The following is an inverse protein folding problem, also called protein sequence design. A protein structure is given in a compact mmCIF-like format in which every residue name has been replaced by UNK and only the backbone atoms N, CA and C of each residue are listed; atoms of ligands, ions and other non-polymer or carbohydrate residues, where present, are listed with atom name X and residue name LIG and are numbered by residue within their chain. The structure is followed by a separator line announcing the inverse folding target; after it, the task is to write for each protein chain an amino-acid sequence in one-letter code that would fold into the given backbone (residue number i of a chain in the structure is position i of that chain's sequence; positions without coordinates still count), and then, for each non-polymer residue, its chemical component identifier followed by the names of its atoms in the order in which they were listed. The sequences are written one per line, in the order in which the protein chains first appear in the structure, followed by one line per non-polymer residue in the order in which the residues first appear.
data_IF_843492953475
#
_entry.id   IF_843492953475
#
_cell.length_a   1.000
_cell.length_b   1.000
_cell.length_c   1.000
_cell.angle_alpha   90.00
_cell.angle_beta   90.00
_cell.angle_gamma   90.00
#
_symmetry.space_group_name_H-M   'P 1'
#
loop_
_entity.id
_entity.type
_entity.pdbx_description
1 polymer ?
2 non-polymer ?
3 non-polymer ?
4 water ?
#
# COMPACT_ATOMS: atom_id res chain seq x y z
N UNK A 19 -29.21 -11.66 0.00
CA UNK A 19 -28.80 -11.21 1.37
C UNK A 19 -27.95 -12.28 2.06
N UNK A 20 -28.52 -13.49 2.16
CA UNK A 20 -27.82 -14.66 2.68
C UNK A 20 -27.03 -15.25 1.51
N UNK A 21 -25.72 -15.30 1.66
CA UNK A 21 -24.83 -15.90 0.66
C UNK A 21 -23.71 -16.66 1.39
N UNK A 22 -22.98 -17.51 0.66
CA UNK A 22 -22.00 -18.37 1.31
C UNK A 22 -20.90 -18.86 0.38
N UNK A 23 -19.83 -19.39 0.98
CA UNK A 23 -18.75 -20.06 0.26
C UNK A 23 -17.92 -20.95 1.19
N UNK A 24 -17.21 -21.92 0.62
CA UNK A 24 -16.22 -22.71 1.37
C UNK A 24 -14.82 -22.29 0.97
N UNK A 25 -13.91 -22.39 1.92
CA UNK A 25 -12.48 -22.21 1.67
C UNK A 25 -11.78 -23.30 2.50
N UNK A 26 -11.24 -24.30 1.79
CA UNK A 26 -10.54 -25.44 2.40
C UNK A 26 -11.44 -26.15 3.40
N UNK A 27 -12.66 -26.47 2.95
CA UNK A 27 -13.64 -27.17 3.78
C UNK A 27 -14.44 -26.29 4.74
N UNK A 28 -13.83 -25.22 5.26
CA UNK A 28 -14.49 -24.36 6.24
C UNK A 28 -15.50 -23.47 5.53
N UNK A 29 -16.69 -23.35 6.10
CA UNK A 29 -17.78 -22.57 5.51
C UNK A 29 -17.73 -21.13 6.02
N UNK A 30 -17.80 -20.17 5.10
CA UNK A 30 -17.89 -18.72 5.42
C UNK A 30 -19.19 -18.16 4.85
N UNK A 31 -19.81 -17.28 5.62
CA UNK A 31 -21.10 -16.69 5.33
C UNK A 31 -20.84 -15.26 4.90
N UNK A 32 -21.18 -14.93 3.66
CA UNK A 32 -20.87 -13.62 3.07
C UNK A 32 -21.84 -12.58 3.61
N UNK A 33 -21.28 -11.49 4.13
CA UNK A 33 -22.03 -10.34 4.61
C UNK A 33 -22.18 -9.32 3.51
N UNK A 34 -21.06 -8.94 2.91
CA UNK A 34 -21.09 -7.99 1.79
C UNK A 34 -19.81 -8.02 1.00
N UNK A 35 -19.78 -7.28 -0.11
CA UNK A 35 -18.56 -7.03 -0.86
C UNK A 35 -17.93 -5.74 -0.35
N UNK A 36 -16.61 -5.76 -0.18
CA UNK A 36 -15.86 -4.63 0.39
C UNK A 36 -14.66 -4.23 -0.48
N UNK A 37 -14.73 -4.57 -1.77
CA UNK A 37 -13.62 -4.34 -2.69
C UNK A 37 -13.79 -5.04 -4.02
N UNK A 38 -13.10 -4.50 -5.03
CA UNK A 38 -13.08 -5.09 -6.37
C UNK A 38 -11.92 -4.51 -7.19
N UNK A 39 -11.54 -5.24 -8.24
CA UNK A 39 -10.40 -4.87 -9.08
C UNK A 39 -10.04 -5.99 -10.06
N UNK A 40 -10.00 -5.66 -11.35
CA UNK A 40 -9.79 -6.66 -12.41
C UNK A 40 -10.86 -7.73 -12.33
N UNK A 41 -10.44 -8.98 -12.09
CA UNK A 41 -11.35 -10.11 -11.88
C UNK A 41 -11.14 -10.69 -10.48
N UNK A 42 -11.23 -9.83 -9.47
CA UNK A 42 -11.15 -10.24 -8.06
C UNK A 42 -12.13 -9.45 -7.21
N UNK A 43 -12.75 -10.15 -6.26
CA UNK A 43 -13.72 -9.55 -5.37
C UNK A 43 -13.35 -9.82 -3.92
N UNK A 44 -13.33 -8.78 -3.10
CA UNK A 44 -13.10 -8.92 -1.66
C UNK A 44 -14.47 -8.92 -0.97
N UNK A 45 -14.73 -9.92 -0.13
CA UNK A 45 -15.96 -10.00 0.66
C UNK A 45 -15.67 -9.96 2.15
N UNK A 46 -16.62 -9.39 2.89
CA UNK A 46 -16.62 -9.40 4.33
C UNK A 46 -17.46 -10.60 4.72
N UNK A 47 -16.89 -11.55 5.44
CA UNK A 47 -17.54 -12.83 5.69
C UNK A 47 -17.41 -13.24 7.16
N UNK A 48 -18.20 -14.24 7.58
CA UNK A 48 -18.13 -14.79 8.94
C UNK A 48 -17.93 -16.28 8.89
N UNK A 49 -17.00 -16.81 9.67
CA UNK A 49 -16.80 -18.28 9.71
C UNK A 49 -17.85 -18.96 10.60
N UNK A 50 -17.76 -20.28 10.75
CA UNK A 50 -18.71 -21.03 11.58
C UNK A 50 -18.75 -20.57 13.03
N UNK A 51 -17.66 -19.95 13.50
CA UNK A 51 -17.55 -19.43 14.86
C UNK A 51 -17.90 -17.93 14.95
N UNK A 52 -18.70 -17.45 14.01
CA UNK A 52 -19.06 -16.03 13.89
C UNK A 52 -17.88 -15.07 14.10
N UNK A 53 -16.76 -15.37 13.43
CA UNK A 53 -15.58 -14.50 13.41
C UNK A 53 -15.45 -13.87 12.05
N UNK A 54 -15.14 -12.59 12.04
CA UNK A 54 -15.16 -11.81 10.81
C UNK A 54 -13.82 -11.85 10.07
N UNK A 55 -13.91 -11.97 8.74
CA UNK A 55 -12.76 -12.06 7.85
C UNK A 55 -13.04 -11.36 6.53
N UNK A 56 -12.00 -11.23 5.72
CA UNK A 56 -12.12 -10.71 4.37
C UNK A 56 -11.60 -11.77 3.42
N UNK A 57 -12.46 -12.32 2.59
CA UNK A 57 -12.03 -13.28 1.56
C UNK A 57 -11.82 -12.54 0.25
N UNK A 58 -10.61 -12.57 -0.28
CA UNK A 58 -10.37 -12.12 -1.65
C UNK A 58 -10.53 -13.32 -2.55
N UNK A 59 -11.50 -13.25 -3.44
CA UNK A 59 -11.65 -14.23 -4.52
C UNK A 59 -10.97 -13.63 -5.74
N UNK A 60 -10.28 -14.48 -6.52
CA UNK A 60 -9.65 -14.08 -7.79
C UNK A 60 -10.00 -15.12 -8.85
N UNK A 61 -10.25 -14.66 -10.08
CA UNK A 61 -10.63 -15.53 -11.18
C UNK A 61 -9.43 -15.77 -12.10
N UNK A 62 -9.27 -17.02 -12.52
CA UNK A 62 -8.13 -17.43 -13.36
C UNK A 62 -8.57 -17.93 -14.72
N UNK A 63 -9.84 -17.69 -15.07
CA UNK A 63 -10.45 -18.29 -16.27
C UNK A 63 -9.73 -17.85 -17.55
N UNK A 64 -9.23 -16.61 -17.55
CA UNK A 64 -8.59 -15.98 -18.72
C UNK A 64 -7.24 -15.36 -18.36
N UNK A 65 -6.62 -15.86 -17.29
CA UNK A 65 -5.33 -15.37 -16.83
C UNK A 65 -4.25 -16.27 -17.42
N UNK A 66 -3.22 -15.68 -18.01
CA UNK A 66 -2.15 -16.44 -18.68
C UNK A 66 -1.12 -16.93 -17.67
N UNK A 67 -0.16 -17.74 -18.13
CA UNK A 67 0.83 -18.39 -17.26
C UNK A 67 1.64 -17.40 -16.42
N UNK A 68 2.05 -16.31 -17.06
CA UNK A 68 2.74 -15.22 -16.38
C UNK A 68 1.88 -14.69 -15.26
N UNK A 69 0.64 -14.34 -15.59
CA UNK A 69 -0.31 -13.83 -14.61
C UNK A 69 -0.44 -14.80 -13.43
N UNK A 70 -0.64 -16.07 -13.71
CA UNK A 70 -0.78 -17.09 -12.66
C UNK A 70 0.46 -17.21 -11.78
N UNK A 71 1.65 -17.22 -12.38
CA UNK A 71 2.89 -17.28 -11.59
C UNK A 71 3.11 -16.03 -10.73
N UNK A 72 2.60 -14.89 -11.20
CA UNK A 72 2.66 -13.65 -10.45
C UNK A 72 1.79 -13.75 -9.21
N UNK A 73 0.62 -14.39 -9.33
CA UNK A 73 -0.29 -14.59 -8.20
C UNK A 73 0.26 -15.63 -7.23
N UNK A 74 0.78 -16.73 -7.77
CA UNK A 74 1.41 -17.77 -6.96
C UNK A 74 2.56 -17.23 -6.16
N UNK A 75 3.40 -16.43 -6.82
CA UNK A 75 4.56 -15.83 -6.18
C UNK A 75 4.12 -14.88 -5.09
N UNK A 76 3.22 -13.96 -5.41
CA UNK A 76 2.76 -13.01 -4.40
C UNK A 76 2.26 -13.77 -3.17
N UNK A 77 1.35 -14.73 -3.38
CA UNK A 77 0.77 -15.57 -2.33
C UNK A 77 1.84 -16.15 -1.43
N UNK A 78 2.82 -16.82 -2.04
CA UNK A 78 3.91 -17.48 -1.31
C UNK A 78 4.67 -16.52 -0.42
N UNK A 79 4.94 -15.33 -0.97
CA UNK A 79 5.64 -14.29 -0.22
C UNK A 79 4.77 -13.74 0.91
N UNK A 80 3.51 -13.43 0.64
CA UNK A 80 2.56 -12.94 1.67
C UNK A 80 2.39 -13.91 2.82
N UNK A 81 2.36 -15.18 2.48
CA UNK A 81 2.22 -16.24 3.44
C UNK A 81 3.47 -16.31 4.30
N UNK A 82 4.62 -16.42 3.65
CA UNK A 82 5.91 -16.42 4.34
C UNK A 82 6.09 -15.20 5.24
N UNK A 83 5.94 -14.02 4.65
CA UNK A 83 6.31 -12.77 5.28
C UNK A 83 5.43 -12.34 6.43
N UNK A 84 4.23 -12.90 6.56
CA UNK A 84 3.36 -12.47 7.64
C UNK A 84 3.95 -12.80 9.03
N UNK A 85 4.68 -13.91 9.11
CA UNK A 85 5.43 -14.26 10.30
C UNK A 85 6.46 -13.20 10.68
N UNK A 86 7.14 -12.65 9.68
CA UNK A 86 8.27 -11.72 9.89
C UNK A 86 7.88 -10.34 10.39
N UNK A 87 6.71 -9.83 9.99
CA UNK A 87 6.15 -8.60 10.59
C UNK A 87 4.65 -8.70 10.73
N UNK A 88 4.12 -8.13 11.82
CA UNK A 88 2.68 -8.01 12.03
C UNK A 88 2.08 -6.76 11.34
N UNK A 89 2.91 -5.97 10.65
CA UNK A 89 2.45 -4.86 9.81
C UNK A 89 2.13 -5.28 8.38
N UNK A 90 2.21 -6.58 8.10
CA UNK A 90 1.74 -7.13 6.85
C UNK A 90 0.46 -7.84 7.19
N UNK A 91 -0.50 -7.83 6.25
CA UNK A 91 -1.83 -8.38 6.49
C UNK A 91 -1.80 -9.89 6.71
N UNK A 92 -2.64 -10.39 7.63
CA UNK A 92 -2.73 -11.84 7.87
C UNK A 92 -3.39 -12.49 6.68
N UNK A 93 -2.77 -13.56 6.21
CA UNK A 93 -3.35 -14.46 5.25
C UNK A 93 -3.55 -15.72 6.07
N UNK A 94 -4.75 -15.85 6.64
CA UNK A 94 -5.07 -16.96 7.52
C UNK A 94 -5.10 -18.30 6.80
N UNK A 95 -5.58 -18.31 5.57
CA UNK A 95 -5.71 -19.52 4.77
C UNK A 95 -5.96 -19.11 3.33
N UNK A 96 -5.77 -20.03 2.39
CA UNK A 96 -6.17 -19.82 1.00
C UNK A 96 -6.56 -21.14 0.34
N UNK A 97 -7.26 -21.05 -0.78
CA UNK A 97 -7.66 -22.20 -1.59
C UNK A 97 -7.41 -21.87 -3.05
N UNK A 98 -6.51 -22.60 -3.66
CA UNK A 98 -6.00 -22.28 -4.98
C UNK A 98 -6.27 -23.47 -5.89
N UNK A 99 -6.93 -23.18 -7.01
CA UNK A 99 -7.22 -24.19 -8.01
C UNK A 99 -6.86 -23.61 -9.36
N UNK A 100 -7.10 -24.41 -10.40
CA UNK A 100 -6.84 -23.98 -11.78
C UNK A 100 -7.75 -22.82 -12.18
N UNK A 101 -8.96 -22.78 -11.61
CA UNK A 101 -10.00 -21.81 -12.00
C UNK A 101 -10.02 -20.52 -11.16
N UNK A 102 -9.67 -20.60 -9.88
CA UNK A 102 -9.80 -19.45 -8.97
C UNK A 102 -8.87 -19.54 -7.77
N UNK A 103 -8.85 -18.45 -6.99
CA UNK A 103 -8.11 -18.37 -5.72
C UNK A 103 -8.97 -17.68 -4.64
N UNK A 104 -9.31 -18.38 -3.57
CA UNK A 104 -9.80 -17.73 -2.35
C UNK A 104 -8.63 -17.45 -1.41
N UNK A 105 -8.67 -16.32 -0.72
CA UNK A 105 -7.67 -15.96 0.29
C UNK A 105 -8.43 -15.45 1.50
N UNK A 106 -8.44 -16.22 2.58
CA UNK A 106 -9.11 -15.83 3.82
C UNK A 106 -8.20 -14.95 4.67
N UNK A 107 -8.46 -13.64 4.67
CA UNK A 107 -7.54 -12.68 5.27
C UNK A 107 -8.13 -11.94 6.46
N UNK A 108 -7.24 -11.29 7.19
CA UNK A 108 -7.55 -10.32 8.23
C UNK A 108 -8.52 -9.28 7.69
N UNK A 109 -9.58 -8.99 8.46
CA UNK A 109 -10.53 -7.94 8.13
C UNK A 109 -10.19 -6.66 8.86
N UNK A 110 -10.26 -5.55 8.14
CA UNK A 110 -9.87 -4.24 8.63
C UNK A 110 -11.05 -3.30 8.48
N UNK A 111 -11.00 -2.22 9.25
CA UNK A 111 -12.12 -1.28 9.36
C UNK A 111 -12.31 -0.54 8.03
N UNK A 112 -11.19 -0.02 7.52
CA UNK A 112 -11.15 0.84 6.34
C UNK A 112 -9.70 0.92 5.82
N UNK A 113 -9.53 1.10 4.52
CA UNK A 113 -8.20 1.37 3.94
C UNK A 113 -7.80 2.83 4.15
N UNK A 114 -6.51 3.11 4.09
CA UNK A 114 -5.99 4.45 4.39
C UNK A 114 -6.37 5.50 3.34
N UNK A 115 -6.52 5.10 2.09
CA UNK A 115 -6.95 6.03 1.03
C UNK A 115 -8.31 6.59 1.38
N UNK A 116 -9.22 5.72 1.81
CA UNK A 116 -10.56 6.14 2.21
C UNK A 116 -10.59 6.89 3.55
N UNK A 117 -9.70 6.53 4.46
CA UNK A 117 -9.57 7.18 5.76
C UNK A 117 -9.09 8.62 5.62
N UNK A 118 -8.08 8.82 4.78
CA UNK A 118 -7.54 10.16 4.52
C UNK A 118 -8.45 11.00 3.63
N UNK A 119 -9.26 10.34 2.79
CA UNK A 119 -10.30 11.01 2.01
C UNK A 119 -11.43 11.57 2.90
N UNK A 120 -11.65 10.99 4.08
CA UNK A 120 -12.58 11.57 5.06
C UNK A 120 -11.99 12.80 5.72
N UNK A 121 -10.85 12.60 6.38
CA UNK A 121 -10.36 13.58 7.34
C UNK A 121 -9.55 14.68 6.66
N UNK A 122 -9.79 15.91 7.11
CA UNK A 122 -8.86 17.02 6.87
C UNK A 122 -7.74 16.88 7.89
N UNK A 123 -8.08 17.09 9.17
CA UNK A 123 -7.12 17.04 10.26
C UNK A 123 -6.78 15.59 10.57
N UNK A 124 -5.48 15.28 10.54
CA UNK A 124 -4.97 14.03 11.09
C UNK A 124 -4.15 14.37 12.34
N UNK A 125 -4.29 13.53 13.36
CA UNK A 125 -3.69 13.77 14.64
C UNK A 125 -2.18 13.53 14.51
N UNK A 126 -1.35 14.54 14.81
CA UNK A 126 0.10 14.33 14.69
C UNK A 126 0.60 12.99 15.21
N UNK A 127 0.12 12.55 16.38
CA UNK A 127 0.47 11.24 16.94
C UNK A 127 0.08 10.13 15.99
N UNK A 128 -1.16 10.17 15.51
CA UNK A 128 -1.69 9.16 14.60
C UNK A 128 -0.92 9.09 13.29
N UNK A 129 -0.47 10.24 12.79
CA UNK A 129 0.33 10.32 11.57
C UNK A 129 1.68 9.67 11.74
N UNK A 130 2.34 9.98 12.84
CA UNK A 130 3.64 9.41 13.17
C UNK A 130 3.52 7.90 13.35
N UNK A 131 2.46 7.46 14.01
CA UNK A 131 2.25 6.06 14.33
C UNK A 131 1.93 5.26 13.06
N UNK A 132 1.12 5.84 12.18
CA UNK A 132 0.92 5.31 10.82
C UNK A 132 2.22 5.25 10.01
N UNK A 133 2.95 6.36 9.96
CA UNK A 133 4.25 6.45 9.28
C UNK A 133 5.17 5.31 9.68
N UNK A 134 5.23 5.04 10.97
CA UNK A 134 6.02 3.93 11.49
C UNK A 134 5.53 2.60 10.99
N UNK A 135 4.24 2.35 11.06
CA UNK A 135 3.69 1.11 10.53
C UNK A 135 4.14 0.92 9.09
N UNK A 136 3.98 1.96 8.28
CA UNK A 136 4.33 1.91 6.88
C UNK A 136 5.80 1.58 6.68
N UNK A 137 6.69 2.28 7.39
CA UNK A 137 8.12 2.02 7.30
C UNK A 137 8.44 0.56 7.61
N UNK A 138 7.86 0.04 8.69
CA UNK A 138 8.13 -1.32 9.14
C UNK A 138 7.70 -2.35 8.11
N UNK A 139 6.46 -2.25 7.66
CA UNK A 139 5.92 -3.17 6.67
C UNK A 139 6.73 -3.17 5.37
N UNK A 140 7.00 -1.97 4.85
CA UNK A 140 7.77 -1.83 3.62
C UNK A 140 9.21 -2.30 3.80
N UNK A 141 9.81 -2.00 4.93
CA UNK A 141 11.16 -2.47 5.22
C UNK A 141 11.26 -3.99 5.17
N UNK A 142 10.20 -4.67 5.62
CA UNK A 142 10.14 -6.14 5.65
C UNK A 142 10.19 -6.74 4.24
N UNK A 143 9.42 -6.15 3.33
CA UNK A 143 9.38 -6.65 1.96
C UNK A 143 10.73 -6.38 1.31
N UNK A 144 11.30 -5.19 1.54
CA UNK A 144 12.65 -4.87 1.03
C UNK A 144 13.67 -5.89 1.48
N UNK A 145 13.61 -6.29 2.75
CA UNK A 145 14.52 -7.29 3.32
C UNK A 145 14.46 -8.63 2.66
N UNK A 146 13.35 -8.95 2.02
CA UNK A 146 13.23 -10.13 1.15
C UNK A 146 13.23 -9.75 -0.34
N UNK A 147 14.01 -8.75 -0.70
CA UNK A 147 14.22 -8.38 -2.09
C UNK A 147 13.06 -7.71 -2.79
N UNK A 148 11.90 -7.64 -2.16
CA UNK A 148 10.71 -7.14 -2.83
C UNK A 148 10.71 -5.62 -2.73
N UNK A 149 10.77 -4.94 -3.87
CA UNK A 149 10.39 -3.55 -3.97
C UNK A 149 8.93 -3.58 -4.43
N UNK A 150 8.09 -2.81 -3.78
CA UNK A 150 6.67 -2.75 -4.13
C UNK A 150 6.48 -2.00 -5.43
N UNK A 151 7.08 -0.81 -5.50
CA UNK A 151 7.05 0.09 -6.65
C UNK A 151 5.66 0.50 -7.18
N UNK A 152 4.66 0.47 -6.30
CA UNK A 152 3.38 1.14 -6.53
C UNK A 152 2.64 1.40 -5.21
N UNK A 153 3.35 2.02 -4.28
CA UNK A 153 2.81 2.29 -2.95
C UNK A 153 1.88 3.51 -2.98
N UNK A 154 0.62 3.28 -2.63
CA UNK A 154 -0.36 4.35 -2.44
C UNK A 154 -1.04 4.09 -1.10
N UNK A 155 -1.85 5.06 -0.62
CA UNK A 155 -2.59 4.81 0.63
C UNK A 155 -3.62 3.68 0.52
N UNK A 156 -4.13 3.49 -0.71
CA UNK A 156 -4.98 2.36 -1.05
C UNK A 156 -4.40 1.03 -0.63
N UNK A 157 -3.07 0.88 -0.74
CA UNK A 157 -2.35 -0.35 -0.38
C UNK A 157 -2.28 -0.64 1.11
N UNK A 158 -2.59 0.35 1.94
CA UNK A 158 -2.56 0.17 3.39
C UNK A 158 -3.95 0.07 3.98
N UNK A 159 -4.11 -0.88 4.90
CA UNK A 159 -5.39 -1.17 5.53
C UNK A 159 -5.27 -0.83 7.00
N UNK A 160 -6.25 -0.12 7.55
CA UNK A 160 -6.29 0.15 8.98
C UNK A 160 -7.00 -1.00 9.68
N UNK A 161 -6.26 -1.70 10.55
CA UNK A 161 -6.79 -2.74 11.42
C UNK A 161 -6.53 -2.31 12.86
N UNK A 162 -7.56 -1.80 13.52
CA UNK A 162 -7.47 -1.35 14.91
C UNK A 162 -6.34 -0.34 15.06
N UNK A 163 -6.43 0.76 14.32
CA UNK A 163 -5.42 1.83 14.39
C UNK A 163 -3.99 1.48 13.99
N UNK A 164 -3.81 0.33 13.35
CA UNK A 164 -2.51 -0.18 12.96
C UNK A 164 -2.59 -0.37 11.46
N UNK A 165 -1.62 0.15 10.72
CA UNK A 165 -1.59 -0.01 9.27
C UNK A 165 -0.91 -1.30 8.85
N UNK A 166 -1.65 -2.10 8.06
CA UNK A 166 -1.17 -3.33 7.47
C UNK A 166 -0.98 -3.12 5.98
N UNK A 167 0.09 -3.69 5.43
CA UNK A 167 0.32 -3.70 3.99
C UNK A 167 -0.48 -4.83 3.38
N UNK A 168 -1.34 -4.49 2.43
CA UNK A 168 -2.25 -5.46 1.81
C UNK A 168 -1.54 -6.32 0.78
N UNK A 169 -0.66 -5.71 0.00
CA UNK A 169 -0.01 -6.43 -1.08
C UNK A 169 1.39 -5.87 -1.39
N UNK A 170 2.16 -6.65 -2.15
CA UNK A 170 3.57 -6.39 -2.44
C UNK A 170 3.87 -5.93 -3.89
N UNK A 171 2.82 -5.64 -4.67
CA UNK A 171 2.96 -5.35 -6.09
C UNK A 171 3.77 -6.37 -6.87
N UNK A 172 3.63 -7.65 -6.50
CA UNK A 172 4.25 -8.76 -7.21
C UNK A 172 3.30 -9.24 -8.31
N UNK A 173 2.01 -9.31 -8.02
CA UNK A 173 1.01 -9.78 -8.98
C UNK A 173 0.70 -8.77 -10.10
N UNK A 174 0.32 -9.31 -11.26
CA UNK A 174 0.08 -8.53 -12.49
C UNK A 174 -1.36 -7.99 -12.61
N UNK A 175 -1.48 -6.67 -12.65
CA UNK A 175 -2.76 -5.96 -12.46
C UNK A 175 -3.58 -5.96 -13.77
N UNK A 176 -4.36 -7.02 -13.98
CA UNK A 176 -5.20 -7.17 -15.19
C UNK A 176 -6.48 -6.32 -15.08
N UNK A 177 -6.96 -5.76 -16.21
CA UNK A 177 -8.08 -4.79 -16.19
C UNK A 177 -9.49 -5.44 -16.41
N UNK A 178 -10.55 -4.84 -15.80
CA UNK A 178 -11.94 -5.39 -15.88
C UNK A 178 -12.61 -5.42 -17.27
N UNK A 179 -12.63 -4.27 -17.94
CA UNK A 179 -13.12 -4.09 -19.34
C UNK A 179 -14.64 -3.92 -19.53
N UNK A 180 -15.47 -4.75 -18.89
CA UNK A 180 -16.95 -4.58 -18.94
C UNK A 180 -17.37 -3.31 -18.17
N UNK A 181 -16.67 -3.03 -17.06
CA UNK A 181 -16.76 -1.76 -16.34
C UNK A 181 -15.38 -1.13 -16.34
N UNK A 188 -6.26 6.65 -6.70
CA UNK A 188 -6.20 5.19 -6.78
C UNK A 188 -5.96 4.66 -8.21
N UNK A 189 -6.77 5.14 -9.17
CA UNK A 189 -6.91 4.55 -10.52
C UNK A 189 -5.72 4.82 -11.46
N UNK A 190 -4.59 4.17 -11.19
CA UNK A 190 -3.36 4.39 -11.96
C UNK A 190 -2.77 5.78 -11.78
N UNK A 191 -2.86 6.31 -10.56
CA UNK A 191 -2.47 7.69 -10.23
C UNK A 191 -0.93 7.83 -10.19
N UNK A 192 -0.42 8.89 -10.81
CA UNK A 192 1.02 9.14 -10.87
C UNK A 192 1.51 10.12 -9.80
N UNK A 193 0.64 10.50 -8.85
CA UNK A 193 1.02 11.44 -7.77
C UNK A 193 2.16 10.91 -6.90
N UNK A 194 2.17 9.59 -6.69
CA UNK A 194 3.15 8.89 -5.84
C UNK A 194 4.33 8.34 -6.63
N UNK A 195 4.41 8.69 -7.91
CA UNK A 195 5.35 8.10 -8.83
C UNK A 195 6.70 8.79 -8.70
N UNK A 196 7.78 8.01 -8.48
CA UNK A 196 9.11 8.61 -8.36
C UNK A 196 9.67 9.00 -9.73
N UNK A 197 10.54 10.04 -9.78
CA UNK A 197 11.02 10.57 -11.07
C UNK A 197 11.76 9.56 -11.94
N UNK A 198 12.54 8.69 -11.30
CA UNK A 198 13.24 7.60 -12.00
C UNK A 198 12.27 6.68 -12.79
N UNK A 199 11.10 6.42 -12.22
CA UNK A 199 10.09 5.59 -12.88
C UNK A 199 9.54 6.27 -14.11
N UNK A 200 9.35 7.58 -14.04
CA UNK A 200 8.78 8.38 -15.12
C UNK A 200 9.77 8.40 -16.28
N UNK A 201 11.06 8.56 -15.97
CA UNK A 201 12.11 8.41 -17.00
C UNK A 201 12.47 6.93 -17.35
N UNK A 202 11.52 6.00 -17.16
CA UNK A 202 11.57 4.63 -17.71
C UNK A 202 12.78 3.85 -17.24
N UNK A 214 13.76 -1.95 -16.10
CA UNK A 214 14.62 -3.07 -15.74
C UNK A 214 15.08 -2.96 -14.28
N UNK A 215 15.89 -1.94 -13.98
CA UNK A 215 16.36 -1.68 -12.60
C UNK A 215 15.21 -1.16 -11.72
N UNK A 216 15.18 -1.55 -10.46
CA UNK A 216 14.16 -1.03 -9.53
C UNK A 216 14.67 -0.91 -8.07
N UNK A 217 14.99 0.35 -7.72
CA UNK A 217 15.57 0.69 -6.43
C UNK A 217 14.54 0.62 -5.31
N UNK A 218 14.91 0.06 -4.14
CA UNK A 218 14.06 0.21 -2.96
C UNK A 218 13.75 1.66 -2.55
N UNK A 219 14.58 2.61 -2.96
CA UNK A 219 14.31 4.03 -2.73
C UNK A 219 13.18 4.58 -3.59
N UNK A 220 12.78 3.86 -4.64
CA UNK A 220 11.53 4.18 -5.33
C UNK A 220 10.38 4.21 -4.31
N UNK A 221 10.31 3.19 -3.47
CA UNK A 221 9.30 3.10 -2.41
C UNK A 221 9.42 4.21 -1.40
N UNK A 222 10.64 4.66 -1.12
CA UNK A 222 10.83 5.77 -0.17
C UNK A 222 10.18 7.06 -0.68
N UNK A 223 10.26 7.30 -1.99
CA UNK A 223 9.57 8.43 -2.61
C UNK A 223 8.06 8.35 -2.39
N UNK A 224 7.51 7.16 -2.60
CA UNK A 224 6.07 6.94 -2.57
C UNK A 224 5.52 7.02 -1.16
N UNK A 225 6.25 6.46 -0.22
CA UNK A 225 6.00 6.66 1.20
C UNK A 225 6.09 8.13 1.59
N UNK A 226 7.13 8.80 1.12
CA UNK A 226 7.30 10.25 1.31
C UNK A 226 6.11 11.04 0.82
N UNK A 227 5.57 10.66 -0.35
CA UNK A 227 4.38 11.28 -0.92
C UNK A 227 3.13 11.05 -0.06
N UNK A 228 2.98 9.86 0.51
CA UNK A 228 1.87 9.56 1.44
C UNK A 228 1.97 10.38 2.72
N UNK A 229 3.18 10.44 3.28
CA UNK A 229 3.42 11.24 4.46
C UNK A 229 3.20 12.71 4.18
N UNK A 230 3.62 13.16 2.99
CA UNK A 230 3.41 14.53 2.55
C UNK A 230 1.92 14.85 2.53
N UNK A 231 1.11 13.90 2.05
CA UNK A 231 -0.35 14.01 2.13
C UNK A 231 -0.82 14.18 3.56
N UNK A 232 -0.40 13.29 4.45
CA UNK A 232 -0.82 13.36 5.85
C UNK A 232 -0.28 14.60 6.61
N UNK A 233 0.79 15.20 6.11
CA UNK A 233 1.39 16.39 6.70
C UNK A 233 0.67 17.62 6.20
N UNK A 234 0.65 17.82 4.88
CA UNK A 234 0.18 19.07 4.29
C UNK A 234 -1.20 19.01 3.62
N UNK A 235 -1.84 17.84 3.59
CA UNK A 235 -3.19 17.69 3.05
C UNK A 235 -3.32 17.27 1.59
N UNK A 236 -2.22 17.28 0.83
CA UNK A 236 -2.19 16.83 -0.57
C UNK A 236 -0.86 16.18 -0.92
N UNK A 237 -0.73 15.57 -2.10
CA UNK A 237 0.58 15.12 -2.58
C UNK A 237 1.28 16.33 -3.21
N UNK A 238 2.62 16.29 -3.35
CA UNK A 238 3.36 17.47 -3.84
C UNK A 238 2.96 18.02 -5.21
N UNK A 239 2.54 17.16 -6.13
CA UNK A 239 2.18 17.59 -7.49
C UNK A 239 0.68 17.44 -7.75
N UNK A 240 -0.11 17.33 -6.69
CA UNK A 240 -1.56 17.12 -6.77
C UNK A 240 -2.27 18.29 -7.44
N UNK A 241 -1.84 19.51 -7.08
CA UNK A 241 -2.38 20.75 -7.65
C UNK A 241 -2.16 20.91 -9.16
N UNK A 242 -1.19 20.18 -9.72
CA UNK A 242 -0.98 20.15 -11.17
C UNK A 242 -2.12 19.38 -11.86
N UNK A 243 -2.92 20.13 -12.61
CA UNK A 243 -4.13 19.61 -13.20
C UNK A 243 -3.81 18.86 -14.50
N UNK A 244 -2.87 19.39 -15.29
CA UNK A 244 -2.44 18.78 -16.53
C UNK A 244 -1.52 17.57 -16.26
N UNK A 245 -1.85 16.45 -16.90
CA UNK A 245 -1.13 15.19 -16.69
C UNK A 245 0.32 15.19 -17.15
N UNK A 246 0.54 15.61 -18.40
CA UNK A 246 1.89 15.65 -19.00
C UNK A 246 2.77 16.64 -18.23
N UNK A 247 2.17 17.76 -17.86
CA UNK A 247 2.83 18.74 -17.00
C UNK A 247 3.26 18.13 -15.67
N UNK A 248 2.34 17.43 -15.01
CA UNK A 248 2.64 16.79 -13.71
C UNK A 248 3.87 15.89 -13.81
N UNK A 249 3.90 15.06 -14.86
CA UNK A 249 5.00 14.14 -15.08
C UNK A 249 6.32 14.91 -15.21
N UNK A 250 6.30 15.93 -16.08
CA UNK A 250 7.44 16.82 -16.24
C UNK A 250 7.91 17.45 -14.93
N UNK A 251 6.96 17.95 -14.13
CA UNK A 251 7.27 18.61 -12.86
C UNK A 251 7.94 17.68 -11.85
N UNK A 252 7.52 16.41 -11.84
CA UNK A 252 8.12 15.42 -10.96
C UNK A 252 9.62 15.27 -11.25
N UNK A 253 10.02 15.39 -12.51
CA UNK A 253 11.43 15.20 -12.90
C UNK A 253 12.27 16.48 -12.85
N UNK A 254 11.67 17.62 -13.16
CA UNK A 254 12.41 18.88 -13.34
C UNK A 254 13.04 19.34 -12.02
N UNK A 255 14.37 19.29 -11.92
CA UNK A 255 14.99 19.70 -10.65
C UNK A 255 14.77 21.18 -10.33
N UNK A 256 14.74 22.05 -11.35
CA UNK A 256 14.41 23.48 -11.16
C UNK A 256 13.05 23.70 -10.50
N UNK A 257 12.09 22.81 -10.79
CA UNK A 257 10.77 22.84 -10.14
C UNK A 257 10.86 22.36 -8.70
N UNK A 258 10.75 23.31 -7.75
CA UNK A 258 10.85 23.00 -6.33
C UNK A 258 9.56 22.41 -5.79
N UNK A 259 9.65 21.88 -4.58
CA UNK A 259 8.50 21.38 -3.85
C UNK A 259 8.28 22.26 -2.63
N UNK A 260 7.03 22.64 -2.40
CA UNK A 260 6.61 23.36 -1.21
C UNK A 260 6.82 22.49 0.02
N UNK A 261 7.55 23.00 1.01
CA UNK A 261 7.59 22.38 2.33
C UNK A 261 7.26 23.45 3.36
N UNK A 262 5.96 23.87 3.41
CA UNK A 262 5.59 24.92 4.35
C UNK A 262 5.98 24.57 5.78
N UNK A 263 6.58 25.53 6.47
CA UNK A 263 7.08 25.31 7.83
C UNK A 263 5.97 24.92 8.79
N UNK A 264 6.29 23.99 9.68
CA UNK A 264 5.31 23.46 10.62
C UNK A 264 5.99 23.16 11.94
N UNK A 265 5.22 23.05 13.03
CA UNK A 265 5.76 22.72 14.35
C UNK A 265 6.68 21.51 14.33
N UNK A 266 6.25 20.44 13.68
CA UNK A 266 7.05 19.24 13.53
C UNK A 266 8.14 19.50 12.48
N UNK A 267 9.29 19.97 12.94
CA UNK A 267 10.43 20.21 12.05
C UNK A 267 11.16 18.92 11.68
N UNK A 268 11.04 17.90 12.54
CA UNK A 268 11.46 16.54 12.19
C UNK A 268 10.63 15.98 11.05
N UNK A 269 9.34 16.29 11.03
CA UNK A 269 8.44 15.86 9.97
C UNK A 269 8.80 16.50 8.64
N UNK A 270 9.01 17.82 8.68
CA UNK A 270 9.45 18.59 7.51
C UNK A 270 10.77 18.04 6.95
N UNK A 271 11.68 17.66 7.85
CA UNK A 271 12.97 17.06 7.52
C UNK A 271 12.78 15.73 6.78
N UNK A 272 11.98 14.85 7.38
CA UNK A 272 11.69 13.53 6.81
C UNK A 272 11.19 13.66 5.37
N UNK A 273 10.22 14.56 5.15
CA UNK A 273 9.61 14.75 3.83
C UNK A 273 10.58 15.27 2.77
N UNK A 274 11.41 16.22 3.15
CA UNK A 274 12.44 16.76 2.26
C UNK A 274 13.44 15.67 1.88
N UNK A 275 13.80 14.84 2.85
CA UNK A 275 14.75 13.75 2.61
C UNK A 275 14.15 12.60 1.78
N UNK A 276 12.85 12.34 1.95
CA UNK A 276 12.15 11.31 1.15
C UNK A 276 11.94 11.73 -0.31
N UNK A 277 11.73 13.03 -0.53
CA UNK A 277 11.39 13.55 -1.84
C UNK A 277 12.57 14.21 -2.55
N UNK A 278 13.76 13.65 -2.37
CA UNK A 278 14.91 14.00 -3.21
C UNK A 278 14.75 13.25 -4.53
N UNK A 279 14.82 13.98 -5.64
CA UNK A 279 14.58 13.40 -6.97
C UNK A 279 15.65 12.37 -7.33
N UNK A 280 16.90 12.67 -6.98
CA UNK A 280 17.99 11.73 -7.16
C UNK A 280 17.78 10.57 -6.19
N UNK A 281 17.67 9.33 -6.71
CA UNK A 281 17.55 8.18 -5.80
C UNK A 281 18.76 8.00 -4.87
N UNK A 282 19.96 8.28 -5.37
CA UNK A 282 21.17 8.10 -4.58
C UNK A 282 21.29 9.09 -3.43
N UNK A 283 20.73 10.29 -3.59
CA UNK A 283 20.69 11.26 -2.50
C UNK A 283 19.48 11.07 -1.57
N UNK A 284 18.43 10.44 -2.08
CA UNK A 284 17.23 10.15 -1.28
C UNK A 284 17.55 9.21 -0.14
N UNK A 285 16.92 9.48 1.01
CA UNK A 285 17.12 8.71 2.27
C UNK A 285 16.73 7.23 2.15
N UNK A 286 17.34 6.35 2.95
CA UNK A 286 16.98 4.91 2.97
C UNK A 286 15.92 4.58 4.04
N UNK A 287 15.28 3.42 3.93
CA UNK A 287 14.32 2.99 4.95
C UNK A 287 15.03 2.83 6.29
N UNK A 288 16.13 2.06 6.36
CA UNK A 288 16.85 1.93 7.63
C UNK A 288 17.22 3.26 8.30
N UNK A 289 17.51 4.27 7.50
CA UNK A 289 17.85 5.60 7.98
C UNK A 289 16.61 6.29 8.50
N UNK A 290 15.54 6.27 7.71
CA UNK A 290 14.26 6.82 8.15
C UNK A 290 13.77 6.26 9.48
N UNK A 291 14.15 5.01 9.77
CA UNK A 291 13.79 4.33 11.01
C UNK A 291 14.55 4.87 12.22
N UNK A 292 15.81 5.27 12.03
CA UNK A 292 16.60 5.90 13.11
C UNK A 292 16.46 7.42 13.19
N UNK A 293 15.54 7.97 12.39
CA UNK A 293 15.31 9.41 12.28
C UNK A 293 14.63 9.94 13.54
N UNK A 294 14.97 11.19 13.95
CA UNK A 294 14.30 11.85 15.10
C UNK A 294 12.77 11.77 15.11
N UNK A 295 12.14 12.03 13.97
CA UNK A 295 10.69 11.88 13.79
C UNK A 295 10.16 10.54 14.33
N UNK A 296 10.92 9.47 14.12
CA UNK A 296 10.52 8.12 14.51
C UNK A 296 10.96 7.76 15.92
N UNK A 297 12.06 8.36 16.41
CA UNK A 297 12.67 7.96 17.69
C UNK A 297 12.43 8.91 18.88
N UNK A 298 12.46 10.22 18.64
CA UNK A 298 12.45 11.21 19.74
C UNK A 298 11.03 11.39 20.28
N UNK A 299 10.85 11.14 21.58
CA UNK A 299 9.54 11.11 22.24
C UNK A 299 9.12 12.52 22.65
N UNK A 300 8.14 13.09 21.95
CA UNK A 300 7.90 14.54 22.00
C UNK A 300 7.26 15.09 23.30
N UNK A 301 6.64 14.23 24.12
CA UNK A 301 6.01 14.68 25.38
C UNK A 301 7.05 15.18 26.39
X LIG B 1 -14.84 -3.28 5.01
X LIG B 1 -6.80 -7.12 -1.32
X LIG B 1 -15.86 -2.82 5.90
X LIG B 1 -14.13 -2.36 4.30
X LIG B 1 -14.70 -1.30 3.61
X LIG B 1 -13.92 -0.39 2.90
X LIG B 1 -14.52 0.67 2.20
X LIG B 1 -15.61 0.44 1.25
X LIG B 1 -15.37 1.19 -0.04
X LIG B 1 -15.16 2.61 0.21
X LIG B 1 -14.99 3.34 -1.05
X LIG B 1 -13.98 2.79 1.06
X LIG B 1 -14.14 2.08 2.38
X LIG B 1 -12.53 -0.57 2.87
X LIG B 1 -11.95 -1.61 3.55
X LIG B 1 -12.74 -2.52 4.27
X LIG B 1 -12.16 -3.62 4.95
X LIG B 1 -11.20 -4.49 4.51
X LIG B 1 -10.71 -5.41 5.39
X LIG B 1 -9.77 -6.22 4.93
X LIG B 1 -9.29 -6.15 3.56
X LIG B 1 -8.20 -7.06 3.03
X LIG B 1 -8.01 -7.14 1.53
X LIG B 1 -8.50 -5.93 0.79
X LIG B 1 -9.39 -5.04 1.37
X LIG B 1 -9.66 -4.09 0.45
X LIG B 1 -10.52 -2.92 0.56
X LIG B 1 -8.98 -4.35 -0.70
X LIG B 1 -8.28 -5.48 -0.50
X LIG B 1 -7.41 -6.07 -1.55
X LIG B 1 -7.30 -5.36 -2.70
X LIG B 1 -6.41 -5.65 -3.79
X LIG B 1 -6.86 -6.50 -4.81
X LIG B 1 -8.25 -7.10 -4.82
X LIG B 1 -9.29 -6.23 -5.50
X LIG B 1 -5.97 -6.78 -5.85
X LIG B 1 -4.70 -6.26 -5.88
X LIG B 1 -4.28 -5.44 -4.85
X LIG B 1 -5.12 -5.12 -3.78
X LIG B 1 -4.61 -4.20 -2.70
X LIG B 1 -4.75 -2.72 -2.99
X LIG B 1 -9.86 -5.18 2.73
X LIG B 1 -10.81 -4.35 3.22
X LIG C 1 4.01 7.63 18.70
X LIG C 1 3.61 8.27 17.49
X LIG C 1 3.35 6.26 18.79
X LIG C 1 4.21 5.24 18.30
#
# INVERSE_FOLDING_TARGET
MHHHHHHSSGVDLGTENLYFQSMSVKGRIYSILKQIGSGGSSKVFQVLNEKKQIYAIKYVNLEEADNQTLDSYRNEIAYLNKLQQHSDKIIRLYDYEITDQYIYMVMEWGNIDLNSWLKKKKSIDPWERKSYWKNMLEAVHTIHQHGIVHSDLKPANFLIVDGMLKLIDFGIANQMQPDTTSVVKDSQVGTVNYMPPEAIKDMSSSRENGKSKSKISPKSDVWSLGCILYYMTYGKTPFQQIINQISKLHAIIDPNHEIEFPDIPEKDLQDVLKCCLKRDPKQRISIPELLAHPYVQIQTHPVNQMAKGTTEE
C5N O1 O2 C1 C2 C3 C4 N1 C5 C6 N2 C7 C8 C9 C10 C11 C12 N3 C13 N4 C14 C15 C16 C17 C18 C19 N5 C20 N6 C21 C22 N7 C23 C24 C25 C26 C27 C28 C29 C30 C31 C32 C33 N8
EDO C1 O1 C2 O2
#
